data_IF_520505984889
#
_entry.id   IF_520505984889
#
_cell.length_a   1.000
_cell.length_b   1.000
_cell.length_c   1.000
_cell.angle_alpha   90.00
_cell.angle_beta   90.00
_cell.angle_gamma   90.00
#
_symmetry.space_group_name_H-M   'P 1'
#
loop_
_entity.id
_entity.type
_entity.pdbx_description
1 polymer ?
#
# COMPACT_ATOMS: atom_id res chain seq x y z
N UNK A 1 -18.78 22.31 7.68
CA UNK A 1 -19.44 21.44 8.82
C UNK A 1 -18.14 21.55 10.26
N UNK A 2 -19.19 21.63 11.49
CA UNK A 2 -19.20 21.68 12.77
C UNK A 2 -17.87 20.85 13.06
N UNK A 3 -16.66 21.07 12.50
CA UNK A 3 -15.72 20.12 13.16
C UNK A 3 -16.03 20.17 14.75
N UNK A 4 -15.42 18.80 15.64
CA UNK A 4 -16.03 19.14 17.51
C UNK A 4 -16.38 17.91 17.78
N UNK A 5 -16.51 16.89 17.07
CA UNK A 5 -16.52 15.67 17.82
C UNK A 5 -15.72 14.83 17.07
N UNK A 6 -14.66 14.97 17.48
CA UNK A 6 -13.44 13.86 17.17
C UNK A 6 -13.68 12.39 17.04
N UNK A 7 -14.04 11.90 18.21
CA UNK A 7 -14.20 10.88 18.71
C UNK A 7 -14.98 10.05 18.19
N UNK A 8 -16.41 10.62 17.33
CA UNK A 8 -17.55 10.18 16.53
C UNK A 8 -16.73 9.90 15.11
N UNK A 9 -16.20 10.56 14.77
CA UNK A 9 -15.47 10.88 12.95
C UNK A 9 -14.59 9.75 13.27
N UNK A 10 -13.49 9.48 14.36
CA UNK A 10 -12.91 8.21 14.39
C UNK A 10 -12.94 7.02 14.12
N UNK A 11 -14.39 6.85 14.89
CA UNK A 11 -15.61 5.63 15.11
C UNK A 11 -15.73 5.77 13.34
N UNK A 12 -15.92 6.40 12.84
CA UNK A 12 -16.39 6.43 11.18
C UNK A 12 -15.15 5.99 10.58
N UNK A 13 -13.77 6.65 10.73
CA UNK A 13 -12.89 6.33 9.98
C UNK A 13 -12.69 4.59 10.08
N UNK A 14 -12.59 4.51 11.65
CA UNK A 14 -12.09 2.76 12.03
C UNK A 14 -12.67 2.10 11.12
N UNK A 15 -14.30 2.41 10.79
CA UNK A 15 -15.47 1.32 10.37
C UNK A 15 -15.22 1.05 8.83
N UNK A 16 -15.01 2.20 8.55
CA UNK A 16 -14.43 2.36 6.63
C UNK A 16 -13.04 1.80 6.60
N UNK A 17 -12.14 2.00 7.23
CA UNK A 17 -10.89 1.09 6.76
C UNK A 17 -10.51 -0.11 7.23
N UNK A 18 -11.80 -0.78 8.04
CA UNK A 18 -12.17 -2.07 8.15
C UNK A 18 -12.57 -2.69 6.84
N UNK A 19 -13.48 -1.59 5.98
CA UNK A 19 -13.93 -2.46 4.83
C UNK A 19 -13.39 -2.96 3.95
N UNK A 20 -12.24 -1.95 3.81
CA UNK A 20 -10.98 -1.79 2.98
C UNK A 20 -10.07 -2.99 3.47
N UNK A 21 -10.30 -3.77 4.19
CA UNK A 21 -9.28 -4.75 4.90
C UNK A 21 -7.92 -4.32 4.73
N UNK A 22 -7.64 -3.39 5.46
CA UNK A 22 -6.16 -2.40 6.14
C UNK A 22 -5.69 -3.65 7.24
N UNK A 23 -4.37 -3.51 6.47
CA UNK A 23 -3.60 -3.82 7.99
C UNK A 23 -3.91 -3.79 9.33
N UNK A 24 -4.37 -4.09 10.48
CA UNK A 24 -4.53 -3.62 11.77
C UNK A 24 -3.18 -3.34 11.91
N UNK A 25 -2.24 -3.62 12.14
CA UNK A 25 -0.74 -3.59 12.76
C UNK A 25 -0.09 -2.26 11.64
N UNK A 26 -1.24 -1.88 10.98
CA UNK A 26 -1.06 -0.25 9.84
C UNK A 26 -1.91 0.56 11.53
N UNK A 27 -3.10 0.33 11.49
CA UNK A 27 -3.65 1.38 12.40
C UNK A 27 -3.69 1.43 13.78
N UNK A 28 -2.73 2.92 13.84
CA UNK A 28 -2.98 3.07 15.24
C UNK A 28 -3.94 4.48 15.22
N UNK A 29 -5.15 4.02 16.14
CA UNK A 29 -5.98 4.86 16.63
C UNK A 29 -6.11 5.91 17.55
N UNK A 30 -4.84 5.73 19.07
CA UNK A 30 -4.19 6.71 19.44
C UNK A 30 -3.12 7.89 18.95
N UNK A 31 -2.55 7.80 17.86
CA UNK A 31 -1.56 8.72 17.07
C UNK A 31 -2.16 9.21 16.37
N UNK A 32 -3.63 8.38 15.49
CA UNK A 32 -4.81 9.56 15.22
C UNK A 32 -5.47 10.66 15.86
N UNK A 33 -5.78 10.33 16.98
CA UNK A 33 -6.32 11.27 18.20
C UNK A 33 -5.49 12.18 18.52
N UNK A 34 -3.98 11.99 18.51
CA UNK A 34 -3.03 13.04 18.94
C UNK A 34 -2.80 14.15 17.78
N UNK A 35 -3.45 13.67 16.66
CA UNK A 35 -3.25 14.30 15.54
C UNK A 35 -2.21 13.93 14.53
N UNK A 36 -1.10 12.81 14.97
CA UNK A 36 0.10 12.72 14.49
C UNK A 36 0.15 12.20 13.36
N UNK A 37 1.09 12.97 12.36
CA UNK A 37 0.85 12.98 10.76
C UNK A 37 1.41 11.34 10.64
N UNK A 38 2.35 10.73 10.86
CA UNK A 38 3.60 9.83 11.38
C UNK A 38 2.57 8.30 10.77
N UNK A 39 1.03 8.22 10.88
CA UNK A 39 0.25 7.00 11.44
C UNK A 39 -0.66 7.26 9.82
N UNK A 40 -0.86 8.08 9.37
CA UNK A 40 -2.13 8.16 8.04
C UNK A 40 -1.09 7.82 7.02
N UNK A 41 0.58 7.73 6.99
CA UNK A 41 1.42 7.60 5.94
C UNK A 41 0.95 5.97 5.27
N UNK A 42 1.49 5.05 6.63
CA UNK A 42 1.36 3.68 5.82
C UNK A 42 -0.08 3.12 5.50
N UNK A 43 -0.93 3.73 5.94
CA UNK A 43 -2.31 3.63 5.72
C UNK A 43 -2.64 4.40 4.27
N UNK A 44 -2.35 5.38 3.68
CA UNK A 44 -2.55 6.10 2.49
C UNK A 44 -1.69 5.20 1.69
N UNK A 45 -0.07 4.64 1.48
CA UNK A 45 0.36 3.92 0.75
C UNK A 45 0.25 2.87 0.29
N UNK A 46 -0.99 1.68 1.66
CA UNK A 46 -1.91 0.30 1.26
C UNK A 46 -2.81 0.89 0.35
N UNK A 47 -3.85 2.14 0.48
CA UNK A 47 -4.82 2.50 -0.71
C UNK A 47 -4.25 2.76 -1.27
N UNK A 48 -3.22 3.31 -1.55
CA UNK A 48 -3.02 3.73 -3.34
C UNK A 48 -2.03 2.62 -4.11
N UNK A 49 -1.15 1.75 -3.11
CA UNK A 49 -0.74 0.83 -3.91
C UNK A 49 -1.05 -0.43 -3.87
N UNK A 50 -1.66 -0.73 -2.70
CA UNK A 50 -1.90 -2.24 -2.43
C UNK A 50 -3.32 -2.79 -2.66
N UNK A 51 -4.49 -1.74 -1.99
CA UNK A 51 -5.73 -2.16 -1.97
C UNK A 51 -6.32 -2.73 -3.35
N UNK A 52 -6.03 -2.08 -4.48
CA UNK A 52 -6.54 -1.98 -5.53
C UNK A 52 -5.66 -2.29 -6.69
N UNK A 53 -5.21 -3.13 -7.54
CA UNK A 53 -3.80 -3.40 -8.49
C UNK A 53 -4.43 -2.59 -9.26
N UNK A 54 -6.13 -2.55 -10.06
CA UNK A 54 -6.66 -1.29 -10.96
C UNK A 54 -5.98 -0.02 -10.74
N UNK A 55 -6.01 0.28 -9.51
CA UNK A 55 -5.73 2.16 -8.86
C UNK A 55 -4.05 1.98 -9.53
N UNK A 56 -3.58 1.31 -8.67
CA UNK A 56 -2.01 1.17 -8.77
C UNK A 56 -1.75 1.02 -10.11
N UNK A 57 -2.55 0.29 -11.38
CA UNK A 57 -1.67 0.61 -12.80
C UNK A 57 -2.31 1.71 -13.26
N UNK A 58 -3.55 2.67 -12.96
CA UNK A 58 -3.99 3.66 -13.43
C UNK A 58 -2.73 4.79 -12.78
N UNK A 59 -2.87 5.03 -11.71
CA UNK A 59 -1.53 5.96 -11.38
C UNK A 59 -0.53 5.14 -11.92
N UNK A 60 0.01 4.33 -12.15
CA UNK A 60 0.92 3.78 -13.26
C UNK A 60 1.29 4.44 -14.33
N UNK A 61 0.26 4.06 -14.83
CA UNK A 61 -0.31 4.90 -16.10
C UNK A 61 0.16 6.00 -16.61
N UNK A 62 -0.48 7.16 -15.56
CA UNK A 62 -0.30 8.43 -15.59
C UNK A 62 0.86 9.15 -14.82
N UNK A 63 2.49 8.40 -15.13
CA UNK A 63 3.62 8.56 -14.64
C UNK A 63 3.33 8.94 -12.92
N UNK A 64 2.31 9.07 -12.23
CA UNK A 64 2.09 9.28 -10.53
C UNK A 64 2.28 8.49 -9.57
N UNK A 65 3.52 7.92 -10.05
CA UNK A 65 4.38 7.02 -9.26
C UNK A 65 4.72 7.46 -7.37
N UNK A 66 3.76 6.72 -6.44
CA UNK A 66 4.13 7.35 -4.96
C UNK A 66 5.58 7.04 -5.17
N UNK A 67 6.06 7.76 -4.44
CA UNK A 67 7.97 7.72 -3.85
C UNK A 67 7.38 6.99 -2.45
N UNK A 68 8.42 6.22 -1.86
CA UNK A 68 8.55 5.63 -0.63
C UNK A 68 8.68 6.58 0.47
N UNK A 69 7.15 6.34 1.10
CA UNK A 69 7.10 7.86 2.27
C UNK A 69 8.09 7.70 3.13
N UNK A 70 8.81 6.47 3.57
CA UNK A 70 10.30 6.44 4.51
C UNK A 70 11.20 7.19 4.10
N UNK A 71 11.42 7.41 2.56
CA UNK A 71 12.30 8.13 2.42
C UNK A 71 12.05 9.83 2.59
N UNK A 72 10.96 9.88 1.57
CA UNK A 72 10.61 11.32 1.57
C UNK A 72 9.35 11.89 1.75
N UNK A 73 8.78 11.95 2.90
CA UNK A 73 7.16 11.89 3.45
C UNK A 73 6.74 12.76 2.45
N UNK A 74 7.22 14.18 2.78
CA UNK A 74 6.65 15.53 1.85
C UNK A 74 6.14 14.98 0.55
N UNK A 75 7.53 14.73 -0.47
CA UNK A 75 7.01 13.97 -1.48
C UNK A 75 6.03 13.31 -2.23
N UNK A 76 5.99 12.21 -1.10
CA UNK A 76 4.96 11.04 -1.01
C UNK A 76 3.53 12.23 -0.86
N UNK A 77 3.10 12.72 0.41
CA UNK A 77 1.89 13.28 0.24
C UNK A 77 1.58 14.29 -1.06
N UNK A 78 2.67 14.97 -1.19
CA UNK A 78 2.52 15.67 -2.61
C UNK A 78 1.99 14.85 -3.69
N UNK A 79 2.82 13.79 -4.04
CA UNK A 79 2.35 13.08 -4.81
C UNK A 79 0.55 12.17 -5.14
N UNK A 80 0.53 11.88 -3.75
CA UNK A 80 -0.56 11.47 -3.12
C UNK A 80 -1.64 12.71 -3.52
N UNK A 81 -1.21 14.12 -3.72
CA UNK A 81 -2.01 14.74 -3.66
C UNK A 81 -2.66 15.11 -4.65
N UNK A 82 -1.44 15.01 -5.59
CA UNK A 82 -2.02 15.10 -7.08
C UNK A 82 -2.49 14.01 -8.07
N UNK A 83 -2.21 12.71 -7.08
CA UNK A 83 -2.93 11.69 -8.04
C UNK A 83 -4.64 11.74 -7.42
N UNK A 84 -4.90 12.15 -6.28
CA UNK A 84 -6.51 12.93 -5.88
C UNK A 84 -6.98 13.90 -6.85
N UNK A 85 -6.54 14.90 -7.38
CA UNK A 85 -6.68 16.06 -8.31
C UNK A 85 -7.63 15.22 -9.48
N UNK A 86 -6.14 14.36 -10.05
CA UNK A 86 -6.23 13.95 -11.40
C UNK A 86 -7.15 12.83 -11.58
N UNK A 87 -7.21 11.77 -10.60
CA UNK A 87 -8.09 10.76 -11.09
C UNK A 87 -9.43 11.08 -10.27
N UNK A 88 -9.47 11.38 -9.10
CA UNK A 88 -10.61 11.63 -8.50
C UNK A 88 -11.31 13.01 -8.50
N UNK A 89 -10.66 13.72 -9.23
CA UNK A 89 -10.98 15.39 -8.98
C UNK A 89 -11.53 15.93 -7.91
N UNK A 90 -11.07 15.39 -6.61
CA UNK A 90 -10.65 15.78 -5.28
C UNK A 90 -9.67 16.79 -4.42
N UNK A 91 -10.07 17.82 -4.60
CA UNK A 91 -9.02 18.45 -3.54
C UNK A 91 -8.94 18.37 -1.90
N UNK A 92 -7.47 17.94 -1.27
CA UNK A 92 -7.48 17.69 -0.40
C UNK A 92 -7.68 19.22 0.59
N UNK A 93 -8.62 18.94 1.77
CA UNK A 93 -9.01 20.57 2.35
C UNK A 93 -7.73 20.52 3.29
N UNK A 94 -6.85 20.01 3.54
CA UNK A 94 -5.37 20.24 4.38
C UNK A 94 -4.63 20.33 2.78
N UNK A 95 -3.45 21.34 3.53
CA UNK A 95 -2.39 21.62 2.91
C UNK A 95 -0.83 20.54 2.79
N UNK A 96 0.09 20.04 2.82
CA UNK A 96 1.26 19.38 2.65
C UNK A 96 1.70 19.90 4.46
N UNK A 97 1.99 21.49 4.59
CA UNK A 97 2.55 22.23 5.61
C UNK A 97 1.43 21.81 6.89
N UNK A 98 -0.18 21.88 6.54
CA UNK A 98 -0.96 21.59 7.44
C UNK A 98 -1.52 20.23 7.52
N UNK A 99 -0.86 19.34 6.97
CA UNK A 99 -1.02 17.85 7.52
C UNK A 99 0.15 17.45 8.01
N UNK A 100 1.26 17.78 8.00
CA UNK A 100 2.74 17.93 8.95
C UNK A 100 2.38 18.24 10.07
N UNK A 101 1.98 19.72 10.24
CA UNK A 101 1.78 20.32 11.81
C UNK A 101 0.99 19.54 12.51
N UNK A 102 1.42 19.59 13.91
CA UNK A 102 0.86 18.62 14.84
C UNK A 102 -0.74 19.04 15.02
N UNK A 103 -1.16 20.30 14.62
CA UNK A 103 -3.06 20.89 14.70
C UNK A 103 -3.27 19.39 13.83
N UNK A 104 -4.84 20.18 13.43
CA UNK A 104 -6.15 19.84 12.67
C UNK A 104 -6.30 18.16 12.75
N UNK A 105 -6.14 17.51 13.89
CA UNK A 105 -6.09 16.02 14.00
C UNK A 105 -7.47 15.26 13.53
N UNK A 106 -9.03 16.35 13.59
CA UNK A 106 -10.17 16.23 13.32
C UNK A 106 -10.28 16.32 11.60
N UNK A 107 -9.77 17.37 10.88
CA UNK A 107 -9.44 17.48 9.81
C UNK A 107 -8.37 16.25 8.91
N UNK A 108 -7.90 15.66 9.35
CA UNK A 108 -7.34 14.77 9.41
C UNK A 108 -7.23 13.37 9.09
N UNK A 109 -8.34 13.41 10.64
CA UNK A 109 -9.04 11.53 10.35
C UNK A 109 -9.95 11.85 9.56
N UNK A 110 -11.46 13.09 9.00
CA UNK A 110 -11.93 13.02 8.00
C UNK A 110 -11.81 12.75 6.43
N UNK A 111 -10.28 13.77 6.82
CA UNK A 111 -9.64 13.79 4.98
C UNK A 111 -9.08 12.71 4.92
N UNK A 112 -8.78 11.46 5.96
CA UNK A 112 -8.65 9.86 5.73
C UNK A 112 -9.69 8.99 5.63
N UNK A 113 -10.62 9.59 6.63
CA UNK A 113 -11.70 8.58 5.99
C UNK A 113 -12.46 8.96 4.30
N UNK A 114 -12.39 10.29 3.98
CA UNK A 114 -12.86 10.42 2.82
C UNK A 114 -12.25 10.06 1.53
N UNK A 115 -10.85 10.09 1.33
CA UNK A 115 -9.94 8.95 0.74
C UNK A 115 -10.39 7.58 0.85
N UNK A 116 -10.49 7.32 1.99
CA UNK A 116 -10.94 5.90 1.92
C UNK A 116 -12.28 5.06 0.97
N UNK A 117 -13.05 6.35 1.13
CA UNK A 117 -14.47 6.28 0.92
C UNK A 117 -14.11 6.29 -0.79
N UNK A 118 -13.50 7.59 -1.46
CA UNK A 118 -12.93 7.54 -2.59
C UNK A 118 -12.61 6.50 -3.51
N UNK A 119 -11.88 6.04 -2.73
CA UNK A 119 -11.06 4.62 -3.23
C UNK A 119 -11.25 3.69 -3.20
N UNK A 120 -12.14 3.11 -2.41
CA UNK A 120 -13.66 1.76 -2.26
C UNK A 120 -14.64 2.18 -3.09
N UNK A 121 -15.12 3.43 -3.69
CA UNK A 121 -15.93 4.04 -4.79
C UNK A 121 -15.51 3.54 -6.10
N UNK A 122 -14.30 4.12 -6.35
CA UNK A 122 -13.26 4.00 -7.66
C UNK A 122 -13.18 2.56 -7.71
N UNK A 123 -12.65 1.79 -6.94
CA UNK A 123 -12.64 0.04 -6.97
C UNK A 123 -13.94 -0.35 -7.31
N UNK A 124 -15.50 -0.11 -7.18
CA UNK A 124 -16.29 -0.70 -7.08
C UNK A 124 -16.98 -0.21 -8.39
N UNK A 125 -16.58 1.05 -8.85
CA UNK A 125 -17.06 1.31 -9.97
C UNK A 125 -16.28 0.51 -11.33
N UNK A 126 -15.27 0.02 -10.85
CA UNK A 126 -14.56 -0.53 -12.09
C UNK A 126 -14.82 -2.00 -12.06
N UNK A 127 -15.31 -2.19 -10.75
CA UNK A 127 -15.72 -4.16 -11.22
C UNK A 127 -17.04 -4.09 -11.82
N UNK A 128 -18.23 -3.19 -11.57
CA UNK A 128 -19.05 -3.04 -12.03
C UNK A 128 -19.31 -2.56 -13.80
N UNK A 129 -18.12 -2.06 -14.28
CA UNK A 129 -17.72 -1.43 -15.71
C UNK A 129 -17.06 -3.05 -16.08
N UNK A 130 -16.61 -3.88 -15.39
CA UNK A 130 -15.39 -4.88 -16.24
C UNK A 130 -16.58 -6.21 -16.27
N UNK A 131 -17.92 -6.05 -15.22
CA UNK A 131 -18.95 -7.07 -15.15
C UNK A 131 -20.27 -6.73 -16.29
N UNK A 132 -20.02 -5.20 -16.92
CA UNK A 132 -21.40 -4.85 -17.70
C UNK A 132 -20.26 -4.58 -19.23
N UNK A 133 -20.33 -5.67 -19.54
CA UNK A 133 -19.65 -5.64 -21.44
C UNK A 133 -20.75 -6.85 -21.59
N UNK A 134 -22.31 -5.94 -21.88
CA UNK A 134 -23.08 -7.03 -22.85
C UNK A 134 -22.45 -6.43 -24.28
N UNK A 135 -22.68 -7.52 -24.96
CA UNK A 135 -22.09 -7.70 -26.46
C UNK A 135 -23.37 -6.74 -27.42
N UNK A 136 -22.41 -5.57 -28.16
CA UNK A 136 -23.11 -5.01 -29.23
C UNK A 136 -24.20 -6.29 -30.12
N UNK A 137 -25.24 -6.40 -29.78
CA UNK A 137 -25.85 -6.97 -30.41
C UNK A 137 -26.73 -5.57 -30.80
N UNK A 138 -26.97 -4.81 -31.89
CA UNK A 138 -27.12 -3.86 -32.98
C UNK A 138 -28.89 -4.14 -32.58
N UNK A 139 -29.59 -3.38 -32.41
CA UNK A 139 -30.97 -3.84 -32.55
C UNK A 139 -31.69 -2.54 -33.02
N UNK A 140 -32.16 -2.06 -34.29
CA UNK A 140 -33.31 -1.25 -35.10
C UNK A 140 -33.19 -1.76 -36.36
N UNK A 141 -34.52 -1.51 -37.16
CA UNK A 141 -35.58 -1.41 -36.33
C UNK A 141 -36.66 -2.56 -36.83
N UNK A 142 -37.86 -3.07 -36.56
CA UNK A 142 -38.34 -3.54 -36.92
C UNK A 142 -39.40 -3.46 -37.93
N UNK A 143 -39.73 -4.41 -39.06
CA UNK A 143 -40.07 -4.30 -40.36
C UNK A 143 -41.70 -4.21 -39.88
N UNK A 144 -42.86 -3.28 -40.03
CA UNK A 144 -44.11 -3.66 -40.25
C UNK A 144 -44.64 -3.71 -41.51
N UNK A 145 -45.91 -4.57 -41.44
CA UNK A 145 -46.66 -5.30 -42.48
C UNK A 145 -47.90 -4.34 -43.05
N UNK A 146 -47.55 -4.22 -44.36
CA UNK A 146 -48.65 -3.73 -45.54
C UNK A 146 -50.24 -3.22 -45.02
N UNK A 147 -50.79 -2.47 -45.54
CA UNK A 147 -51.06 -2.67 -47.21
C UNK A 147 -50.96 -1.20 -48.07
N UNK A 148 -51.07 -1.79 -49.53
CA UNK A 148 -51.91 -0.96 -50.34
C UNK A 148 -52.16 0.19 -51.13
N UNK A 149 -51.45 0.83 -52.31
CA UNK A 149 -52.48 1.99 -53.08
C UNK A 149 -51.38 1.87 -54.44
N UNK A 150 -52.31 1.86 -55.58
CA UNK A 150 -52.15 1.69 -56.97
C UNK A 150 -51.30 2.94 -57.53
N UNK A 151 -50.73 2.61 -58.61
CA UNK A 151 -50.71 2.74 -60.09
C UNK A 151 -49.22 2.65 -60.88
N UNK A 152 -49.56 1.58 -61.54
CA UNK A 152 -49.04 2.16 -63.09
C UNK A 152 -48.37 2.57 -63.65
N UNK A 153 -47.76 1.78 -65.18
CA UNK A 153 -47.54 2.26 -66.28
C UNK A 153 -46.13 1.62 -66.66
N UNK A 154 -45.63 1.18 -67.26
CA UNK A 154 -44.70 0.98 -69.03
C UNK A 154 -43.44 -0.24 -68.47
N UNK A 155 -43.79 -1.62 -69.27
CA UNK A 155 -43.44 -1.66 -70.66
C UNK A 155 -41.63 -1.91 -70.89
N UNK A 156 -41.17 -2.73 -71.67
CA UNK A 156 -40.08 -2.93 -72.65
C UNK A 156 -39.17 -3.77 -71.80
N UNK A 157 -38.71 -5.10 -72.95
CA UNK A 157 -38.66 -5.69 -73.86
C UNK A 157 -38.07 -6.81 -73.94
N UNK A 158 -38.53 -8.01 -74.73
CA UNK A 158 -37.81 -9.18 -75.07
C UNK A 158 -36.40 -9.73 -74.66
N UNK A 159 -35.97 -10.74 -74.67
CA UNK A 159 -34.26 -11.13 -75.44
C UNK A 159 -33.86 -12.86 -74.48
N UNK A 160 -34.11 -13.47 -75.66
CA UNK A 160 -34.20 -15.17 -75.33
C UNK A 160 -32.81 -15.31 -75.39
N UNK A 161 -32.35 -16.71 -74.60
CA UNK A 161 -31.42 -17.71 -74.13
C UNK A 161 -30.48 -17.71 -75.55
N UNK A 162 -29.15 -18.97 -75.69
CA UNK A 162 -29.20 -19.92 -74.91
C UNK A 162 -27.48 -20.25 -74.35
N UNK A 163 -26.94 -21.29 -73.48
CA UNK A 163 -26.16 -21.98 -73.66
C UNK A 163 -24.86 -21.71 -72.59
N UNK A 164 -24.06 -22.70 -71.68
CA UNK A 164 -23.22 -23.04 -71.13
C UNK A 164 -21.98 -23.66 -72.28
N UNK A 165 -20.65 -23.87 -71.81
CA UNK A 165 -20.26 -24.56 -70.76
C UNK A 165 -18.74 -24.27 -70.49
N UNK A 166 -17.72 -24.68 -69.81
CA UNK A 166 -17.68 -25.81 -68.47
C UNK A 166 -16.17 -24.89 -67.48
N UNK A 167 -16.54 -24.91 -66.26
CA UNK A 167 -14.94 -25.28 -65.83
C UNK A 167 -14.56 -24.30 -64.77
N UNK A 168 -14.03 -23.67 -63.78
CA UNK A 168 -13.24 -23.47 -62.91
C UNK A 168 -14.01 -23.89 -60.97
N UNK A 169 -13.28 -24.90 -60.71
CA UNK A 169 -13.40 -25.11 -59.37
C UNK A 169 -13.26 -24.34 -58.28
N UNK A 170 -14.61 -23.64 -57.92
CA UNK A 170 -13.92 -22.34 -56.33
C UNK A 170 -14.16 -23.39 -55.40
N UNK A 171 -13.17 -23.56 -54.17
CA UNK A 171 -14.03 -23.91 -53.09
C UNK A 171 -14.99 -23.21 -52.16
N UNK A 172 -15.74 -23.51 -52.46
CA UNK A 172 -16.58 -23.20 -51.38
C UNK A 172 -16.39 -23.15 -49.75
N UNK A 173 -15.73 -21.97 -49.26
CA UNK A 173 -15.23 -21.89 -48.03
C UNK A 173 -16.95 -22.08 -47.42
N UNK A 174 -16.77 -22.75 -46.35
CA UNK A 174 -18.30 -22.54 -45.32
C UNK A 174 -17.51 -21.88 -44.54
N UNK A 175 -18.80 -21.23 -44.10
CA UNK A 175 -18.40 -20.00 -42.43
C UNK A 175 -18.46 -21.26 -41.80
N UNK A 176 -17.21 -20.60 -41.02
CA UNK A 176 -17.27 -21.03 -39.63
C UNK A 176 -18.23 -21.13 -38.77
N UNK A 177 -18.47 -22.87 -38.58
CA UNK A 177 -19.99 -23.23 -38.02
C UNK A 177 -19.84 -22.96 -36.47
N UNK A 178 -20.96 -22.13 -36.21
CA UNK A 178 -20.57 -21.33 -34.38
C UNK A 178 -19.95 -22.15 -33.20
N UNK A 179 -20.20 -23.40 -33.55
CA UNK A 179 -19.75 -24.70 -32.53
C UNK A 179 -18.26 -24.24 -32.65
N UNK A 180 -17.51 -24.42 -33.67
CA UNK A 180 -16.57 -24.56 -34.19
C UNK A 180 -15.38 -23.22 -33.76
N UNK A 181 -16.22 -21.59 -33.93
CA UNK A 181 -15.60 -20.23 -32.81
C UNK A 181 -15.99 -20.35 -31.36
N UNK A 182 -16.79 -21.30 -30.86
CA UNK A 182 -17.17 -21.18 -29.63
C UNK A 182 -15.93 -22.53 -29.01
N UNK A 183 -15.61 -23.43 -29.96
CA UNK A 183 -14.47 -24.57 -28.98
C UNK A 183 -13.25 -24.03 -29.25
N UNK A 184 -12.79 -22.91 -30.43
CA UNK A 184 -11.60 -22.51 -30.24
C UNK A 184 -11.56 -21.54 -29.37
N UNK A 185 -12.50 -20.92 -28.70
CA UNK A 185 -12.77 -19.87 -27.39
C UNK A 185 -12.43 -20.63 -26.42
N UNK A 186 -13.07 -21.65 -26.50
CA UNK A 186 -12.60 -22.55 -25.07
C UNK A 186 -11.20 -23.35 -25.05
N UNK A 187 -10.69 -23.97 -26.07
CA UNK A 187 -9.18 -24.36 -26.39
C UNK A 187 -8.40 -22.80 -25.55
N UNK A 188 -9.01 -21.62 -26.09
CA UNK A 188 -7.94 -20.31 -25.80
C UNK A 188 -8.10 -20.25 -24.37
N UNK A 189 -9.21 -20.28 -23.43
CA UNK A 189 -9.17 -20.18 -22.55
C UNK A 189 -8.74 -21.21 -21.41
N UNK A 190 -8.34 -22.18 -21.92
CA UNK A 190 -7.87 -23.55 -21.38
C UNK A 190 -6.57 -23.40 -21.44
N UNK A 191 -5.86 -22.62 -22.50
CA UNK A 191 -4.53 -22.48 -22.60
C UNK A 191 -4.09 -21.38 -21.47
N UNK A 192 -4.61 -20.16 -21.55
CA UNK A 192 -4.31 -19.16 -20.37
C UNK A 192 -4.50 -19.78 -19.10
N UNK A 193 -5.15 -20.10 -18.95
CA UNK A 193 -5.58 -21.09 -17.42
C UNK A 193 -4.54 -22.01 -17.38
N UNK A 194 -3.90 -22.55 -18.10
CA UNK A 194 -2.56 -23.40 -18.06
C UNK A 194 -1.32 -22.37 -17.63
N UNK A 195 -0.90 -21.43 -18.85
CA UNK A 195 -0.55 -20.32 -18.16
C UNK A 195 -0.23 -19.70 -17.30
N UNK A 196 -1.47 -19.26 -16.62
CA UNK A 196 -1.40 -18.64 -15.38
C UNK A 196 -0.93 -19.77 -14.50
N UNK A 197 -1.20 -20.82 -14.32
CA UNK A 197 -0.74 -21.60 -13.28
C UNK A 197 0.47 -22.31 -13.44
N UNK A 198 1.09 -22.35 -14.22
CA UNK A 198 2.52 -22.22 -14.33
C UNK A 198 3.11 -21.24 -13.72
N UNK A 199 2.61 -20.17 -14.20
CA UNK A 199 3.37 -18.62 -13.57
C UNK A 199 3.03 -18.76 -12.31
N UNK A 200 2.03 -19.02 -11.40
CA UNK A 200 1.65 -19.00 -10.62
C UNK A 200 2.89 -19.98 -9.68
N UNK A 201 3.17 -21.21 -10.17
CA UNK A 201 4.22 -22.53 -9.54
C UNK A 201 5.25 -21.95 -9.88
N UNK A 202 5.57 -21.18 -11.11
CA UNK A 202 7.33 -20.84 -10.61
C UNK A 202 7.19 -19.55 -9.96
N UNK A 203 6.51 -18.89 -9.76
CA UNK A 203 6.48 -18.01 -8.65
C UNK A 203 6.73 -18.28 -7.52
N UNK A 204 5.90 -19.00 -7.37
CA UNK A 204 5.76 -20.05 -5.73
C UNK A 204 7.58 -21.20 -5.50
N UNK A 205 7.95 -21.39 -6.40
CA UNK A 205 9.43 -21.93 -6.53
C UNK A 205 9.80 -20.37 -6.55
N UNK A 206 10.35 -19.71 -6.81
CA UNK A 206 11.38 -18.56 -6.71
C UNK A 206 11.08 -17.76 -4.98
N UNK A 207 9.94 -17.80 -5.10
CA UNK A 207 9.37 -17.42 -3.51
C UNK A 207 10.16 -18.60 -2.79
N UNK A 208 10.18 -19.70 -2.69
CA UNK A 208 11.07 -20.27 -1.39
C UNK A 208 12.33 -20.41 -1.41
N UNK A 209 13.02 -20.55 -2.57
CA UNK A 209 14.21 -20.24 -3.22
C UNK A 209 15.14 -18.87 -2.50
N UNK A 210 14.28 -17.50 -2.44
CA UNK A 210 14.71 -16.47 -1.86
C UNK A 210 14.57 -16.51 -0.17
N UNK A 211 13.38 -17.51 -0.02
CA UNK A 211 13.32 -17.66 1.95
C UNK A 211 14.05 -18.67 1.77
N UNK A 212 14.63 -19.66 1.36
CA UNK A 212 15.80 -20.51 1.82
C UNK A 212 16.98 -19.66 2.00
N UNK A 213 17.50 -19.03 0.62
CA UNK A 213 18.45 -17.60 0.30
C UNK A 213 18.66 -16.79 2.03
N UNK A 214 17.48 -16.28 2.06
CA UNK A 214 17.77 -15.09 3.68
C UNK A 214 17.46 -16.07 4.63
N UNK A 215 17.47 -17.35 4.67
CA UNK A 215 17.33 -17.66 6.27
C UNK A 215 18.92 -18.67 6.08
N UNK A 216 19.89 -19.01 4.97
CA UNK A 216 21.20 -19.06 5.07
C UNK A 216 22.05 -17.76 5.01
N UNK A 217 21.55 -16.78 4.07
CA UNK A 217 22.25 -15.30 4.95
C UNK A 217 22.14 -15.07 6.63
N UNK A 218 20.48 -15.10 7.22
CA UNK A 218 20.76 -15.04 8.42
C UNK A 218 21.68 -15.65 9.02
N UNK A 219 21.98 -17.13 9.06
CA UNK A 219 22.37 -18.39 9.66
C UNK A 219 24.04 -17.58 9.70
N UNK A 220 24.50 -17.09 8.81
CA UNK A 220 25.94 -16.52 8.55
C UNK A 220 26.06 -14.99 9.10
N UNK A 221 24.61 -14.10 9.26
CA UNK A 221 25.19 -12.88 9.98
C UNK A 221 24.70 -13.31 11.80
N UNK A 222 23.89 -13.54 11.97
CA UNK A 222 23.83 -14.13 13.20
C UNK A 222 25.02 -14.32 14.27
N UNK A 223 26.14 -15.12 14.33
CA UNK A 223 26.79 -15.38 15.04
C UNK A 223 27.84 -14.14 14.63
N UNK A 224 27.94 -13.78 13.99
CA UNK A 224 28.60 -12.54 13.75
C UNK A 224 28.16 -11.28 14.35
N UNK A 225 27.25 -11.03 14.47
CA UNK A 225 26.35 -9.95 15.23
C UNK A 225 26.57 -10.20 16.86
N UNK A 226 26.03 -11.93 17.25
CA UNK A 226 26.59 -11.95 18.40
C UNK A 226 27.77 -11.76 19.06
N UNK A 227 29.21 -12.37 18.22
CA UNK A 227 30.38 -11.79 19.01
C UNK A 227 30.72 -10.52 18.93
N UNK A 228 30.06 -9.90 18.26
CA UNK A 228 30.35 -8.54 17.97
C UNK A 228 29.73 -7.89 19.42
N UNK A 229 28.42 -8.13 19.70
CA UNK A 229 27.99 -8.01 20.72
C UNK A 229 28.16 -8.47 22.38
N UNK A 230 28.89 -9.90 22.42
CA UNK A 230 29.59 -10.14 23.81
C UNK A 230 31.02 -9.39 23.54
N UNK A 231 31.68 -9.19 22.33
CA UNK A 231 33.10 -8.34 22.88
C UNK A 231 32.29 -7.26 23.20
N UNK A 232 31.53 -6.28 23.10
CA UNK A 232 30.99 -5.07 23.44
C UNK A 232 31.32 -5.06 24.94
N UNK A 233 30.15 -6.08 25.33
CA UNK A 233 29.91 -6.40 26.47
C UNK A 233 31.17 -6.84 27.33
N UNK A 234 32.08 -7.42 26.70
CA UNK A 234 33.30 -7.67 27.43
C UNK A 234 34.03 -6.63 27.78
N UNK A 235 34.41 -5.24 26.28
CA UNK A 235 34.95 -4.13 26.89
C UNK A 235 34.47 -3.54 27.54
N UNK A 236 32.84 -3.54 27.77
CA UNK A 236 32.40 -2.75 28.67
C UNK A 236 32.75 -3.54 30.44
N UNK A 237 32.63 -4.36 30.74
CA UNK A 237 32.89 -5.18 31.80
C UNK A 237 34.25 -4.97 32.07
N UNK A 238 35.70 -5.01 31.59
CA UNK A 238 36.86 -4.68 31.42
C UNK A 238 37.23 -3.17 31.90
N UNK A 239 36.56 -2.27 31.01
CA UNK A 239 36.48 -0.65 31.57
C UNK A 239 36.14 -0.25 32.84
N UNK A 240 34.96 -1.12 33.35
CA UNK A 240 34.39 -1.10 34.76
C UNK A 240 35.15 -1.50 35.59
N UNK A 241 36.17 -2.75 35.29
CA UNK A 241 37.43 -3.51 36.20
C UNK A 241 38.16 -2.37 36.12
N UNK A 242 38.72 -1.83 35.05
CA UNK A 242 39.82 -0.97 35.17
C UNK A 242 40.06 0.30 36.16
N UNK A 243 38.86 1.12 35.98
CA UNK A 243 38.39 2.08 36.46
C UNK A 243 38.48 1.64 38.00
N UNK A 244 37.68 0.84 38.44
CA UNK A 244 37.57 0.44 40.04
C UNK A 244 38.87 0.01 40.50
N UNK A 245 39.82 -0.45 39.04
CA UNK A 245 41.24 -1.14 39.70
C UNK A 245 42.37 0.48 40.17
N UNK A 246 41.96 1.51 39.51
CA UNK A 246 42.90 2.69 39.05
C UNK A 246 42.40 4.02 40.76
N UNK A 247 41.45 3.75 40.93
CA UNK A 247 40.11 4.13 41.72
C UNK A 247 40.72 3.89 43.24
N UNK A 248 41.44 2.10 43.24
CA UNK A 248 41.82 1.76 44.47
C UNK A 248 43.75 1.95 44.96
N UNK A 249 43.94 2.19 43.60
CA UNK A 249 45.38 2.88 43.23
C UNK A 249 45.61 3.98 44.60
N UNK A 250 44.77 4.78 43.75
CA UNK A 250 44.88 6.27 44.21
C UNK A 250 44.71 6.31 45.65
N UNK A 251 43.74 5.48 46.13
CA UNK A 251 43.52 5.20 47.75
C UNK A 251 44.52 5.11 48.40
N UNK A 252 45.44 4.24 47.99
CA UNK A 252 46.61 3.66 48.98
C UNK A 252 47.88 4.74 48.65
N UNK A 253 47.67 5.36 47.76
CA UNK A 253 48.92 6.88 48.19
C UNK A 253 48.33 7.41 48.89
N UNK A 254 47.21 7.30 49.73
CA UNK A 254 46.80 8.69 50.88
C UNK A 254 47.80 8.39 52.18
N UNK A 255 47.93 7.63 52.72
CA UNK A 255 48.69 6.84 53.50
C UNK A 255 49.69 7.06 53.95
N UNK A 256 50.67 7.30 53.41
CA UNK A 256 51.96 8.03 53.54
C UNK A 256 52.78 9.07 53.81
N UNK A 257 51.92 9.73 53.97
CA UNK A 257 51.90 11.61 54.24
C UNK A 257 51.22 12.46 55.18
N UNK A 258 50.76 11.57 56.64
CA UNK A 258 50.85 11.90 57.55
C UNK A 258 51.36 11.85 58.64
N UNK A 259 52.36 11.64 59.05
CA UNK A 259 53.20 11.50 60.63
C UNK A 259 54.38 12.73 61.15
N UNK A 260 53.98 14.14 61.25
CA UNK A 260 54.60 14.85 62.03
C UNK A 260 53.81 16.02 62.42
N UNK A 261 53.22 16.22 63.36
CA UNK A 261 53.00 17.45 63.94
C UNK A 261 51.55 17.95 64.80
N UNK A 262 50.99 17.06 65.96
CA UNK A 262 50.96 18.25 67.20
C UNK A 262 49.36 18.81 66.79
N UNK A 263 48.77 17.98 68.01
CA UNK A 263 47.80 17.89 69.41
C UNK A 263 46.81 19.13 68.83
N UNK A 264 45.69 18.93 69.46
CA UNK A 264 44.86 19.78 70.02
C UNK A 264 42.97 20.18 69.09
N UNK A 265 42.37 19.13 69.96
CA UNK A 265 41.45 20.11 70.22
C UNK A 265 40.14 20.93 69.22
N UNK A 266 38.34 20.08 69.46
CA UNK A 266 37.58 21.16 69.11
C UNK A 266 36.57 20.16 68.23
N UNK A 267 35.73 20.33 69.24
CA UNK A 267 34.66 19.87 68.94
C UNK A 267 33.01 20.79 68.42
N UNK A 268 31.91 19.76 67.40
CA UNK A 268 30.88 20.53 66.93
C UNK A 268 30.37 21.62 66.20
N UNK A 269 29.64 21.49 65.42
CA UNK A 269 28.03 20.93 65.38
C UNK A 269 27.60 21.23 63.71
N UNK A 270 27.24 20.22 63.19
CA UNK A 270 25.74 19.90 62.61
C UNK A 270 25.18 20.72 61.56
N UNK A 271 24.45 20.17 61.04
CA UNK A 271 23.05 20.43 60.10
C UNK A 271 23.15 19.99 58.76
N UNK A 272 22.57 18.51 58.59
CA UNK A 272 21.15 18.67 57.73
C UNK A 272 21.25 19.34 56.26
N UNK A 273 20.62 18.08 55.53
CA UNK A 273 19.73 18.35 54.56
C UNK A 273 19.36 17.10 54.14
N UNK A 274 17.91 16.48 54.56
CA UNK A 274 16.63 14.90 53.67
C UNK A 274 16.56 15.38 52.19
N UNK A 275 16.06 14.50 51.95
CA UNK A 275 16.06 14.06 50.49
C UNK A 275 14.98 14.82 49.63
N UNK A 276 15.03 14.81 48.23
CA UNK A 276 14.04 14.43 47.46
C UNK A 276 14.10 13.28 45.73
N UNK A 277 13.25 12.20 46.06
CA UNK A 277 12.42 11.60 45.78
C UNK A 277 12.93 10.61 43.77
N UNK A 278 12.70 9.77 44.07
CA UNK A 278 13.01 8.55 42.87
C UNK A 278 11.31 8.78 41.54
N UNK A 279 11.83 8.40 40.58
CA UNK A 279 10.68 7.86 40.18
C UNK A 279 11.81 6.73 39.33
N UNK A 280 10.90 5.54 39.20
CA UNK A 280 11.01 4.51 38.87
C UNK A 280 9.81 4.12 37.63
N UNK A 281 9.67 3.21 36.45
CA UNK A 281 8.64 2.19 36.49
C UNK A 281 7.45 2.09 36.82
N UNK A 282 6.68 2.49 35.24
CA UNK A 282 5.67 1.57 34.62
C UNK A 282 5.49 1.34 32.73
#
# INVERSE_FOLDING_TARGET
MATGDIRNNLKMLSAEIRSVKTPSALVNLEGMMAGDPEVYLPIYDYLFQWYSTRLANEILRRDLKLPPYKHNKTKFLETMYLVLRELFQWKPPLSTSQFFSSGFAEKKIIMCRDIVKLIKEYSISQKSAAATSPASTATRPRVQKVPAAKSSAAMSKAGLQPAAPPNSSVTRDKPPSSKAVLSAKIDTLLHHLMEVQSSVKALKEQMLLVMNQTETMLDQVLPVVTEIVDELYKKEAADVTTINSELRHDLDKGDNAVQEGTAASGASEAITVRPKSAVLLD
#
